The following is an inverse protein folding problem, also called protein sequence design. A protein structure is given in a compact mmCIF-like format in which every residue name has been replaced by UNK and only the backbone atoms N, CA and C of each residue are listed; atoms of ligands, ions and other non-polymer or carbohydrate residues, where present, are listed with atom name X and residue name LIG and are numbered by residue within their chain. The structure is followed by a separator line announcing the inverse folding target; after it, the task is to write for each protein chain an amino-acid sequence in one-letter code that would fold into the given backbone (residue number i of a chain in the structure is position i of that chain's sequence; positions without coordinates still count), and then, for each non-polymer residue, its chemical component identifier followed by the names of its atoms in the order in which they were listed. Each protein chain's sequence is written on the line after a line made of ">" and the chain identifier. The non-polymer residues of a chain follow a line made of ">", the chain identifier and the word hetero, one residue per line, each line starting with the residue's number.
data_IF_045592012526
#
_entry.id   IF_045592012526
#
_cell.length_a   1.000
_cell.length_b   1.000
_cell.length_c   1.000
_cell.angle_alpha   90.00
_cell.angle_beta   90.00
_cell.angle_gamma   90.00
#
_symmetry.space_group_name_H-M   'P 1'
#
loop_
_entity.id
_entity.type
_entity.pdbx_description
1 polymer ?
#
# COMPACT_ATOMS: atom_id res chain seq x y z
N UNK A 1 26.42 7.76 -4.38
CA UNK A 1 25.54 7.82 -5.26
C UNK A 1 24.47 8.72 -5.22
N UNK A 2 24.15 9.44 -6.62
CA UNK A 2 23.03 10.53 -6.65
C UNK A 2 22.04 9.25 -6.74
N UNK A 3 20.80 9.61 -6.47
CA UNK A 3 19.23 9.25 -7.09
C UNK A 3 19.39 9.78 -8.21
N UNK A 4 18.37 8.85 -8.92
CA UNK A 4 18.25 8.85 -10.52
C UNK A 4 17.03 10.13 -10.12
N UNK A 5 17.06 11.35 -10.76
CA UNK A 5 15.96 11.80 -10.98
C UNK A 5 14.61 11.59 -11.14
N UNK A 6 14.01 10.39 -10.57
CA UNK A 6 12.24 9.94 -10.62
C UNK A 6 11.40 11.45 -10.61
N UNK A 7 10.83 11.57 -11.77
CA UNK A 7 10.33 12.80 -11.01
C UNK A 7 9.07 13.13 -10.13
N UNK A 8 8.48 11.92 -9.94
CA UNK A 8 7.82 11.90 -8.82
C UNK A 8 8.27 11.85 -7.31
N UNK A 9 9.33 11.36 -6.88
CA UNK A 9 9.52 11.49 -5.72
C UNK A 9 10.72 12.20 -5.75
N UNK A 10 11.01 12.77 -6.30
CA UNK A 10 12.30 14.37 -6.53
C UNK A 10 12.18 15.28 -6.92
N UNK A 11 10.74 14.94 -7.08
CA UNK A 11 9.96 16.60 -7.81
C UNK A 11 8.79 16.90 -7.39
N UNK A 12 8.37 17.41 -6.36
CA UNK A 12 6.77 17.43 -5.51
C UNK A 12 5.83 18.18 -6.75
N UNK A 13 6.57 19.35 -7.58
CA UNK A 13 5.77 20.26 -8.70
C UNK A 13 5.25 18.97 -9.79
N UNK A 14 6.15 17.78 -9.96
CA UNK A 14 6.01 16.60 -11.19
C UNK A 14 4.87 16.32 -10.63
N UNK A 15 4.54 15.57 -9.45
CA UNK A 15 3.43 14.66 -8.52
C UNK A 15 2.33 15.49 -8.76
N UNK A 16 2.07 16.96 -8.49
CA UNK A 16 1.69 18.00 -8.24
C UNK A 16 0.80 18.09 -10.03
N UNK A 17 1.38 18.23 -10.93
CA UNK A 17 1.01 19.02 -12.36
C UNK A 17 0.38 17.50 -13.07
N UNK A 18 1.31 16.38 -13.30
CA UNK A 18 1.46 15.21 -14.15
C UNK A 18 0.11 14.17 -13.68
N UNK A 19 -0.43 14.88 -11.78
CA UNK A 19 -1.28 13.15 -11.64
C UNK A 19 -3.08 13.89 -11.12
N UNK A 20 -2.93 15.19 -11.48
CA UNK A 20 -3.99 15.70 -11.12
C UNK A 20 -4.97 15.47 -9.56
N UNK A 21 -4.13 14.73 -8.85
CA UNK A 21 -4.81 13.91 -7.85
C UNK A 21 -6.35 14.14 -7.79
N UNK A 22 -7.11 13.86 -9.32
CA UNK A 22 -8.75 13.57 -9.36
C UNK A 22 -8.79 12.12 -8.86
N UNK A 23 -9.65 11.86 -7.67
CA UNK A 23 -10.01 10.54 -7.79
C UNK A 23 -10.02 10.15 -9.00
N UNK A 24 -9.96 8.79 -9.34
CA UNK A 24 -9.96 7.49 -10.72
C UNK A 24 -11.83 8.09 -10.38
N UNK A 25 -12.35 7.92 -12.01
CA UNK A 25 -14.01 8.37 -11.84
C UNK A 25 -14.19 6.59 -11.21
N UNK A 26 -15.32 7.41 -9.98
CA UNK A 26 -15.87 6.34 -9.91
C UNK A 26 -16.48 5.05 -10.27
N UNK A 27 -16.56 5.13 -11.50
CA UNK A 27 -16.93 3.57 -12.50
C UNK A 27 -15.72 3.11 -13.09
N UNK A 28 -14.28 3.17 -12.33
CA UNK A 28 -13.07 2.52 -12.72
C UNK A 28 -13.04 0.74 -12.19
N UNK A 29 -13.35 -0.39 -12.56
CA UNK A 29 -13.36 -1.29 -12.10
C UNK A 29 -11.87 -1.33 -10.75
N UNK A 30 -12.25 -1.61 -9.64
CA UNK A 30 -10.81 -2.42 -8.71
C UNK A 30 -9.37 -3.25 -9.72
N UNK A 31 -8.44 -2.56 -9.74
CA UNK A 31 -7.29 -3.74 -9.87
C UNK A 31 -6.76 -4.46 -8.70
N UNK A 32 -6.62 -5.58 -8.82
CA UNK A 32 -6.19 -6.45 -8.08
C UNK A 32 -4.69 -6.19 -7.21
N UNK A 33 -4.91 -6.34 -5.80
CA UNK A 33 -3.50 -6.50 -5.21
C UNK A 33 -3.25 -7.61 -5.58
N UNK A 34 -1.47 -7.58 -6.07
CA UNK A 34 -0.84 -8.84 -6.48
C UNK A 34 0.24 -8.86 -5.26
N UNK A 35 0.68 -9.64 -4.46
CA UNK A 35 1.75 -10.17 -4.20
C UNK A 35 2.39 -11.70 -4.61
N UNK A 36 3.98 -11.00 -5.46
CA UNK A 36 4.52 -12.24 -5.76
C UNK A 36 4.49 -13.39 -5.32
N UNK A 37 5.02 -14.77 -5.76
CA UNK A 37 5.81 -15.93 -4.82
C UNK A 37 7.23 -15.53 -4.92
N UNK A 38 7.61 -16.22 -3.99
CA UNK A 38 8.57 -15.88 -3.40
C UNK A 38 9.49 -16.42 -4.18
N UNK A 39 10.64 -15.41 -4.74
CA UNK A 39 11.85 -15.73 -5.31
C UNK A 39 13.14 -16.57 -5.75
N UNK A 40 13.25 -16.60 -4.00
CA UNK A 40 14.26 -17.65 -3.42
C UNK A 40 14.20 -18.99 -3.68
N UNK A 41 14.80 -19.43 -3.96
CA UNK A 41 14.89 -21.06 -4.49
C UNK A 41 15.41 -21.36 -2.85
N UNK A 42 14.51 -23.19 -2.87
CA UNK A 42 13.59 -22.64 -1.04
C UNK A 42 12.87 -21.62 -0.79
N UNK A 43 11.30 -21.52 -0.53
CA UNK A 43 10.23 -20.86 -0.28
C UNK A 43 11.07 -20.33 1.25
N UNK A 44 11.33 -18.88 1.60
CA UNK A 44 11.66 -18.65 2.95
C UNK A 44 10.72 -19.21 3.61
N UNK A 45 10.55 -19.76 4.99
CA UNK A 45 9.95 -20.18 5.62
C UNK A 45 8.82 -19.57 6.30
N UNK A 46 9.00 -18.16 6.25
CA UNK A 46 8.37 -17.02 6.17
C UNK A 46 7.39 -16.54 5.32
N UNK A 47 7.51 -17.17 4.05
CA UNK A 47 7.07 -16.65 2.90
C UNK A 47 5.28 -17.90 2.32
N UNK A 48 4.17 -17.77 1.70
CA UNK A 48 3.35 -16.40 2.42
C UNK A 48 3.26 -16.75 4.25
N UNK A 49 3.15 -16.03 5.59
CA UNK A 49 3.27 -16.63 6.61
C UNK A 49 2.04 -16.83 6.93
N UNK A 50 2.33 -17.71 8.16
CA UNK A 50 1.00 -19.06 8.51
C UNK A 50 0.17 -18.01 8.98
N UNK A 51 -1.62 -18.63 8.74
CA UNK A 51 -2.39 -17.87 9.21
C UNK A 51 -2.98 -18.28 11.24
N UNK A 52 -1.56 -18.96 11.40
CA UNK A 52 -2.07 -19.13 13.08
C UNK A 52 -0.74 -18.19 13.42
N UNK A 53 0.46 -17.79 12.60
CA UNK A 53 1.49 -17.04 13.29
C UNK A 53 1.41 -15.38 13.53
N UNK A 54 1.17 -14.91 14.90
CA UNK A 54 0.64 -13.27 15.06
C UNK A 54 1.87 -12.74 14.02
N UNK A 55 1.20 -11.74 13.63
CA UNK A 55 2.38 -10.70 12.82
C UNK A 55 1.69 -9.32 12.64
N UNK A 56 2.77 -8.44 12.14
CA UNK A 56 2.01 -7.15 12.44
C UNK A 56 2.77 -6.75 11.17
N UNK A 57 1.26 -6.38 10.30
CA UNK A 57 1.63 -6.14 8.79
C UNK A 57 1.71 -4.33 8.38
N UNK A 58 2.54 -4.07 8.12
CA UNK A 58 2.49 -2.86 7.31
C UNK A 58 2.01 -2.51 5.85
N UNK A 59 1.37 -1.55 5.30
CA UNK A 59 1.49 -2.01 3.63
C UNK A 59 1.14 -0.64 3.28
N UNK A 60 1.97 -0.03 2.25
CA UNK A 60 2.03 1.68 2.16
C UNK A 60 2.47 1.50 0.38
N UNK A 61 2.13 2.66 0.18
CA UNK A 61 2.23 3.14 -1.32
C UNK A 61 2.10 4.55 -1.61
N UNK A 62 2.12 4.91 -3.25
CA UNK A 62 2.07 6.23 -3.64
C UNK A 62 0.19 6.22 -3.47
N UNK A 63 -0.31 7.29 -3.32
CA UNK A 63 -2.16 7.40 -3.36
C UNK A 63 -2.23 7.06 -3.98
N UNK A 64 -2.04 7.19 -5.40
CA UNK A 64 -2.21 7.47 -7.17
C UNK A 64 -2.69 5.80 -7.38
N UNK A 65 -1.83 4.61 -6.93
CA UNK A 65 -1.56 3.16 -6.95
C UNK A 65 -2.83 3.10 -5.87
N UNK A 66 -2.70 2.93 -4.45
CA UNK A 66 -4.09 2.61 -3.68
C UNK A 66 -5.54 3.14 -4.32
N UNK A 67 -5.83 3.96 -5.07
CA UNK A 67 -7.22 4.92 -5.59
C UNK A 67 -7.53 3.78 -6.78
N UNK A 68 -6.16 3.37 -7.62
CA UNK A 68 -6.89 1.98 -7.95
C UNK A 68 -6.73 0.68 -7.84
N UNK A 69 -6.53 0.45 -6.43
CA UNK A 69 -6.87 -0.82 -5.90
C UNK A 69 -7.96 -0.66 -4.78
N UNK A 70 -8.44 0.96 -4.66
CA UNK A 70 -9.96 0.94 -3.84
C UNK A 70 -10.38 2.33 -4.72
N UNK A 71 -11.47 2.03 -5.65
CA UNK A 71 -11.43 3.20 -5.94
C UNK A 71 -12.85 3.63 -5.59
N UNK A 72 -13.66 2.97 -4.61
CA UNK A 72 -14.57 3.45 -3.80
C UNK A 72 -14.12 4.36 -2.93
N UNK A 73 -13.02 3.86 -2.17
CA UNK A 73 -12.79 4.61 -0.88
C UNK A 73 -12.40 6.08 -1.01
N UNK A 74 -12.91 6.89 -0.20
CA UNK A 74 -12.60 8.38 -0.29
C UNK A 74 -11.08 8.66 0.43
N UNK A 75 -10.12 9.00 -0.18
CA UNK A 75 -8.67 9.11 0.22
C UNK A 75 -8.52 10.64 0.74
N UNK A 76 -9.78 11.85 0.31
CA UNK A 76 -9.50 13.33 1.28
C UNK A 76 -9.58 13.23 2.48
N UNK A 77 -8.62 14.10 3.02
CA UNK A 77 -8.24 14.42 4.45
C UNK A 77 -8.65 15.79 4.31
N UNK A 78 -9.78 16.27 5.11
CA UNK A 78 -10.25 17.85 5.23
C UNK A 78 -9.11 18.46 5.86
N UNK A 79 -8.63 17.77 6.80
CA UNK A 79 -7.85 18.21 8.02
C UNK A 79 -6.30 17.81 7.91
N UNK A 80 -5.44 18.72 8.64
CA UNK A 80 -4.05 17.48 9.15
C UNK A 80 -4.07 16.59 10.53
N UNK A 81 -4.95 16.54 10.79
CA UNK A 81 -5.26 15.63 12.53
C UNK A 81 -6.78 14.78 12.25
N UNK A 82 -7.03 14.42 11.18
CA UNK A 82 -8.52 13.31 10.69
C UNK A 82 -8.82 12.56 12.09
N UNK A 83 -9.67 12.25 12.41
CA UNK A 83 -9.92 10.97 13.18
C UNK A 83 -9.54 9.76 12.96
N UNK A 84 -9.36 8.98 13.35
CA UNK A 84 -8.40 7.55 13.40
C UNK A 84 -9.39 6.49 13.71
N UNK A 85 -9.57 5.48 12.78
CA UNK A 85 -8.98 5.62 11.24
C UNK A 85 -9.51 6.13 10.32
N UNK A 86 -8.86 6.49 9.00
CA UNK A 86 -9.39 7.34 8.20
C UNK A 86 -10.01 5.98 7.14
N UNK A 87 -10.86 6.50 6.21
CA UNK A 87 -11.58 5.53 5.78
C UNK A 87 -10.76 4.16 5.10
N UNK A 88 -9.90 4.90 4.46
CA UNK A 88 -8.57 4.30 3.33
C UNK A 88 -7.94 2.85 4.34
N UNK A 89 -7.40 3.36 5.77
CA UNK A 89 -6.84 2.45 6.23
C UNK A 89 -7.37 0.77 6.27
N UNK A 90 -8.67 1.02 6.78
CA UNK A 90 -9.44 -0.24 6.62
C UNK A 90 -9.58 -1.19 5.76
N UNK A 91 -9.80 -0.77 4.83
CA UNK A 91 -10.38 -1.17 3.69
C UNK A 91 -8.74 -1.38 2.69
N UNK A 92 -7.70 -0.57 2.97
CA UNK A 92 -6.57 -1.14 2.61
C UNK A 92 -5.87 -2.22 3.34
N UNK A 93 -6.34 -2.39 4.26
CA UNK A 93 -5.96 -3.42 5.80
C UNK A 93 -6.28 -5.02 5.08
N UNK A 94 -7.91 -4.90 4.80
CA UNK A 94 -8.93 -6.08 4.40
C UNK A 94 -8.30 -6.78 3.32
N UNK A 95 -7.77 -5.44 2.22
CA UNK A 95 -7.26 -5.95 0.93
C UNK A 95 -6.08 -6.45 1.31
N UNK A 96 -4.87 -6.34 1.84
CA UNK A 96 -3.65 -6.95 2.10
C UNK A 96 -4.10 -8.18 2.72
N UNK A 97 -4.78 -8.11 4.11
CA UNK A 97 -4.82 -9.45 4.85
C UNK A 97 -6.04 -10.97 3.92
N UNK A 98 -6.61 -9.84 2.35
CA UNK A 98 -7.22 -11.19 1.79
C UNK A 98 -6.02 -11.93 1.09
N UNK A 99 -5.37 -11.11 0.80
CA UNK A 99 -3.92 -11.26 -0.49
C UNK A 99 -2.92 -12.57 0.27
N UNK A 100 -2.62 -11.90 1.76
CA UNK A 100 -1.95 -12.52 2.62
C UNK A 100 -2.33 -13.80 2.57
N UNK A 101 -3.68 -14.47 3.56
CA UNK A 101 -3.99 -14.91 4.02
C UNK A 101 -5.10 -15.64 3.16
N UNK A 102 -5.39 -15.41 1.77
CA UNK A 102 -5.87 -15.81 1.56
C UNK A 102 -7.73 -16.50 1.71
N UNK A 103 -8.40 -15.80 2.48
CA UNK A 103 -9.49 -15.63 3.10
C UNK A 103 -10.15 -14.08 3.68
N UNK A 104 -11.19 -14.40 4.13
CA UNK A 104 -11.89 -13.19 4.47
C UNK A 104 -11.48 -13.24 5.91
N UNK A 105 -12.02 -11.77 6.73
CA UNK A 105 -11.56 -11.13 8.19
C UNK A 105 -12.72 -12.18 8.95
N UNK A 106 -12.57 -12.84 10.09
CA UNK A 106 -12.85 -13.56 10.72
C UNK A 106 -14.03 -13.13 12.18
N UNK A 107 -14.75 -12.46 12.32
CA UNK A 107 -15.90 -12.04 13.47
C UNK A 107 -15.24 -12.92 14.73
N UNK A 108 -15.52 -14.05 14.76
CA UNK A 108 -15.39 -15.35 15.37
C UNK A 108 -13.85 -15.53 16.12
N UNK A 109 -12.93 -14.70 15.43
CA UNK A 109 -11.49 -15.15 16.06
C UNK A 109 -11.14 -13.44 16.74
N UNK A 110 -10.77 -13.10 17.63
CA UNK A 110 -10.57 -12.29 18.37
C UNK A 110 -9.11 -11.61 17.79
N UNK A 111 -9.08 -10.76 17.83
CA UNK A 111 -7.55 -10.20 17.08
C UNK A 111 -7.24 -10.41 15.59
N UNK A 112 -8.15 -11.53 15.19
CA UNK A 112 -8.29 -11.83 13.27
C UNK A 112 -7.29 -10.47 12.47
N UNK A 113 -8.15 -9.31 12.65
CA UNK A 113 -7.40 -7.98 12.17
C UNK A 113 -7.54 -6.83 13.25
N UNK A 114 -6.04 -6.49 13.14
CA UNK A 114 -6.65 -4.82 14.24
C UNK A 114 -6.31 -3.62 13.74
N UNK A 115 -6.33 -3.16 13.05
CA UNK A 115 -6.07 -1.60 12.60
C UNK A 115 -5.20 -0.64 13.81
N UNK A 116 -4.15 -0.37 13.49
CA UNK A 116 -3.22 0.21 14.96
C UNK A 116 -2.73 1.76 14.69
N UNK A 117 -2.85 1.95 12.82
CA UNK A 117 -1.79 3.11 12.75
C UNK A 117 -1.67 3.34 11.46
N UNK A 118 -1.90 4.59 10.91
CA UNK A 118 -1.78 4.87 9.31
C UNK A 118 -0.63 6.11 9.10
N UNK A 119 -0.06 6.19 8.01
CA UNK A 119 0.94 7.09 7.72
C UNK A 119 0.85 7.58 6.69
N UNK A 120 0.64 8.82 6.59
CA UNK A 120 0.33 9.88 5.86
C UNK A 120 1.65 10.84 4.88
N UNK A 121 1.94 10.82 3.71
CA UNK A 121 2.47 11.74 2.81
C UNK A 121 2.04 12.65 2.71
N UNK A 122 2.30 13.69 3.50
CA UNK A 122 1.62 15.24 2.83
C UNK A 122 2.42 15.78 2.08
N UNK A 123 1.66 16.31 1.37
CA UNK A 123 2.28 17.19 -0.02
C UNK A 123 2.48 18.67 0.70
N UNK A 124 3.62 19.25 1.02
CA UNK A 124 3.52 20.62 1.34
C UNK A 124 3.55 21.58 0.49
N UNK A 125 3.66 20.93 -0.54
CA UNK A 125 3.78 22.17 -2.17
C UNK A 125 2.64 22.49 -1.83
N UNK A 126 1.44 20.99 -1.58
CA UNK A 126 0.09 21.61 -2.80
C UNK A 126 -0.79 22.54 -1.57
N UNK A 127 -0.26 23.38 -1.14
CA UNK A 127 -0.71 24.29 0.45
C UNK A 127 -0.88 25.23 -0.46
N UNK A 128 -2.49 26.01 -0.61
CA UNK A 128 -2.79 25.90 0.42
C UNK A 128 -4.00 24.48 0.71
N UNK A 129 -3.98 23.58 0.08
CA UNK A 129 -4.87 22.62 -0.29
C UNK A 129 -4.26 21.53 0.49
N UNK A 130 -4.78 20.93 1.78
CA UNK A 130 -4.53 19.73 2.75
C UNK A 130 -4.36 18.17 1.24
N UNK A 131 -2.90 17.73 0.81
CA UNK A 131 -3.66 16.74 0.18
C UNK A 131 -1.81 15.62 0.83
N UNK A 132 -2.16 14.52 0.39
CA UNK A 132 -1.67 13.25 0.78
C UNK A 132 -1.16 12.65 -0.95
N UNK A 133 0.17 12.43 -1.19
CA UNK A 133 0.65 11.82 -2.03
C UNK A 133 0.96 10.09 -2.10
N UNK A 134 1.08 9.95 -0.71
CA UNK A 134 1.29 8.70 -0.20
C UNK A 134 1.06 7.97 1.02
N UNK A 135 0.42 7.29 1.59
CA UNK A 135 -0.41 6.57 2.87
C UNK A 135 -0.41 4.83 2.69
N UNK A 136 -0.09 4.90 4.16
CA UNK A 136 0.00 3.47 4.70
C UNK A 136 -0.93 2.75 5.89
N UNK A 137 -0.78 1.95 5.75
CA UNK A 137 -1.57 1.39 7.16
C UNK A 137 -0.98 0.60 7.76
N UNK A 138 -0.85 0.21 9.41
CA UNK A 138 -0.48 -1.25 10.37
C UNK A 138 -1.43 -1.66 10.64
N UNK A 139 -1.77 -2.59 10.71
CA UNK A 139 -2.63 -4.07 11.37
C UNK A 139 -2.29 -5.06 12.16
N UNK A 140 -2.46 -5.73 12.87
CA UNK A 140 -1.95 -6.96 13.28
C UNK A 140 -2.30 -7.87 13.04
N UNK A 141 -2.23 -8.66 13.13
CA UNK A 141 -3.47 -10.38 12.79
C UNK A 141 -2.61 -11.12 13.91
N UNK A 142 -3.69 -11.75 15.07
CA UNK A 142 -3.10 -12.41 16.14
C UNK A 142 -2.02 -11.49 16.99
N UNK A 143 -1.26 -10.29 16.94
CA UNK A 143 -0.78 -9.81 17.74
C UNK A 143 -1.18 -9.92 19.29
N UNK A 144 -0.60 -10.58 20.20
CA UNK A 144 -1.06 -9.89 21.56
C UNK A 144 -0.93 -8.56 21.98
N UNK A 145 -1.94 -7.97 22.89
CA UNK A 145 -2.17 -6.30 23.10
C UNK A 145 -0.83 -5.92 23.90
N UNK A 146 0.00 -6.89 24.65
CA UNK A 146 1.35 -6.52 25.63
C UNK A 146 2.33 -7.25 24.85
N UNK A 147 2.23 -7.78 23.55
CA UNK A 147 3.35 -7.61 22.73
C UNK A 147 3.86 -6.52 22.09
N UNK A 148 5.04 -6.03 22.68
CA UNK A 148 5.47 -4.64 22.54
C UNK A 148 6.86 -4.90 21.03
N UNK A 149 7.25 -6.07 20.66
CA UNK A 149 8.01 -6.28 19.47
C UNK A 149 7.73 -7.53 18.98
N UNK A 150 6.94 -7.14 18.20
CA UNK A 150 5.89 -7.91 17.66
C UNK A 150 6.22 -8.49 16.32
N UNK A 151 6.91 -9.46 15.27
CA UNK A 151 7.48 -9.59 14.17
C UNK A 151 6.57 -8.83 13.11
N UNK A 152 7.29 -8.51 12.42
CA UNK A 152 6.84 -7.38 11.16
C UNK A 152 6.72 -7.94 9.99
N UNK A 153 5.79 -7.77 8.80
CA UNK A 153 5.98 -7.50 7.76
C UNK A 153 5.53 -6.22 6.66
N UNK A 154 6.78 -6.06 6.25
CA UNK A 154 6.68 -4.89 5.38
C UNK A 154 6.26 -4.72 4.03
N UNK A 155 5.29 -4.43 3.17
CA UNK A 155 4.71 -4.47 2.17
C UNK A 155 4.72 -2.92 1.67
N UNK A 156 5.64 -2.73 0.44
CA UNK A 156 5.59 -1.38 -0.07
C UNK A 156 4.86 -1.52 -1.88
N UNK A 157 4.34 -0.86 -2.07
CA UNK A 157 3.59 -0.87 -3.41
C UNK A 157 4.56 0.06 -4.06
N UNK A 158 4.73 -0.37 -5.35
CA UNK A 158 5.48 0.54 -6.09
C UNK A 158 4.87 0.70 -7.40
N UNK A 159 4.71 1.39 -7.59
CA UNK A 159 4.23 2.59 -9.19
C UNK A 159 4.45 2.59 -10.25
N UNK A 160 4.92 1.78 -11.33
CA UNK A 160 5.45 1.59 -12.51
C UNK A 160 5.07 2.28 -14.02
N UNK A 161 3.67 3.03 -13.95
CA UNK A 161 3.66 3.58 -15.46
C UNK A 161 4.02 4.77 -15.46
N UNK A 162 4.29 5.64 -14.97
CA UNK A 162 4.88 7.07 -15.12
C UNK A 162 6.06 6.80 -15.73
N UNK A 163 7.30 5.87 -14.96
CA UNK A 163 8.50 5.77 -15.77
C UNK A 163 9.06 4.19 -16.29
N UNK A 164 7.96 3.31 -16.34
CA UNK A 164 7.95 2.01 -16.98
C UNK A 164 9.03 1.21 -16.36
N UNK A 165 8.52 1.10 -15.07
CA UNK A 165 8.97 0.60 -14.07
C UNK A 165 11.15 0.61 -13.61
N UNK A 166 11.11 2.01 -14.03
CA UNK A 166 12.68 2.10 -14.15
C UNK A 166 13.14 2.36 -12.85
N UNK A 167 12.27 3.12 -11.90
CA UNK A 167 12.57 3.08 -10.19
C UNK A 167 12.51 1.60 -9.69
N UNK A 168 11.39 0.80 -9.94
CA UNK A 168 11.24 -0.50 -9.47
C UNK A 168 12.40 -1.60 -9.90
N UNK A 169 12.95 -1.01 -11.13
CA UNK A 169 13.85 -2.23 -11.81
C UNK A 169 15.18 -1.59 -10.65
N UNK A 170 15.59 -0.25 -11.13
CA UNK A 170 16.73 -0.17 -9.97
C UNK A 170 16.86 -0.46 -8.52
N UNK A 171 15.90 -1.14 -7.44
CA UNK A 171 16.11 -1.01 -6.51
C UNK A 171 15.38 -2.04 -6.07
N UNK A 172 14.70 -2.64 -6.81
CA UNK A 172 14.63 -4.37 -6.40
C UNK A 172 15.58 -5.45 -6.72
N UNK A 173 16.14 -6.27 -6.09
CA UNK A 173 16.90 -7.98 -6.41
C UNK A 173 16.22 -7.90 -8.10
N UNK A 174 15.31 -7.81 -8.97
CA UNK A 174 14.70 -8.91 -10.00
C UNK A 174 14.11 -7.46 -10.79
N UNK A 175 13.44 -7.57 -11.84
CA UNK A 175 13.57 -7.51 -13.06
C UNK A 175 11.47 -7.63 -13.35
N UNK A 176 11.29 -6.63 -13.16
CA UNK A 176 9.94 -6.14 -13.08
C UNK A 176 9.28 -6.09 -14.53
N UNK A 177 8.96 -6.22 -15.21
CA UNK A 177 8.66 -6.22 -16.74
C UNK A 177 6.96 -5.41 -16.46
N UNK A 178 6.82 -4.27 -16.20
CA UNK A 178 5.46 -3.52 -16.57
C UNK A 178 4.66 -3.88 -17.26
N UNK A 179 4.91 -4.69 -18.26
CA UNK A 179 3.67 -5.49 -19.32
C UNK A 179 3.45 -6.60 -18.76
N UNK A 180 3.76 -7.25 -17.06
CA UNK A 180 3.02 -8.08 -17.08
C UNK A 180 2.08 -7.81 -15.80
N UNK A 181 1.90 -6.90 -15.73
CA UNK A 181 1.12 -6.05 -14.82
C UNK A 181 0.03 -4.82 -15.03
N UNK A 182 0.12 -4.06 -16.27
CA UNK A 182 -0.14 -3.42 -17.10
C UNK A 182 -1.50 -3.88 -17.76
N UNK A 183 -2.63 -4.06 -17.48
CA UNK A 183 -3.91 -4.55 -17.96
C UNK A 183 -4.58 -5.55 -17.43
N UNK A 184 -3.42 -6.49 -16.88
CA UNK A 184 -4.33 -7.44 -16.08
C UNK A 184 -5.31 -7.30 -15.08
N UNK A 185 -6.59 -7.83 -15.84
CA UNK A 185 -7.70 -7.16 -14.87
C UNK A 185 -7.46 -9.16 -13.96
N UNK A 186 -7.77 -9.17 -12.89
CA UNK A 186 -7.82 -10.37 -12.07
C UNK A 186 -8.79 -10.97 -11.98
#
# INVERSE_FOLDING_TARGET
>A
MALPDIPCLTNPTHSYNVHCFHPPPSDQPALPLYIPPCLTETPHSFHPPSPETPLRIQIEGPLLALQKLLPGVSWHTPNHEPDFPLPGGPELAKLAFRMIYQRDIRSDIAGDMVVRDEYKGWLIEARPVVMIDYYGVTFDHLVPSDDTDPEVLQINIVEIEDDGGTYANKYNPFDIDPAEYIGRKG
#
